data_IF_545738874713
#
_entry.id   IF_545738874713
#
_cell.length_a   1.000
_cell.length_b   1.000
_cell.length_c   1.000
_cell.angle_alpha   90.00
_cell.angle_beta   90.00
_cell.angle_gamma   90.00
#
_symmetry.space_group_name_H-M   'P 1'
#
loop_
_entity.id
_entity.type
_entity.pdbx_description
1 polymer ?
#
# COMPACT_ATOMS: atom_id res chain seq x y z
N UNK A 1 -18.70 -5.41 -26.50
CA UNK A 1 -17.85 -5.37 -26.53
C UNK A 1 -17.20 -4.08 -26.67
N UNK A 2 -18.49 -2.87 -27.41
CA UNK A 2 -18.20 -2.15 -28.02
C UNK A 2 -17.35 -1.17 -26.84
N UNK A 3 -18.55 -1.36 -25.74
CA UNK A 3 -17.61 -0.07 -24.89
C UNK A 3 -16.28 -0.26 -24.41
N UNK A 4 -15.70 -1.56 -23.99
CA UNK A 4 -14.55 -1.46 -24.07
C UNK A 4 -13.46 -1.38 -25.22
N UNK A 5 -13.57 -1.46 -26.58
CA UNK A 5 -13.25 -1.06 -27.63
C UNK A 5 -13.31 0.67 -27.56
N UNK A 6 -14.82 0.98 -26.98
CA UNK A 6 -14.38 2.29 -26.55
C UNK A 6 -13.28 2.89 -25.75
N UNK A 7 -13.13 2.18 -24.87
CA UNK A 7 -11.98 2.76 -23.62
C UNK A 7 -10.59 2.53 -24.17
N UNK A 8 -10.76 1.52 -25.32
CA UNK A 8 -9.12 1.59 -25.77
C UNK A 8 -8.49 2.57 -26.55
N UNK A 9 -9.32 3.61 -26.85
CA UNK A 9 -9.26 4.93 -27.69
C UNK A 9 -9.70 6.07 -27.62
N UNK A 10 -10.63 6.07 -26.68
CA UNK A 10 -11.40 7.30 -25.95
C UNK A 10 -10.67 7.85 -24.70
N UNK A 11 -9.87 9.14 -25.26
CA UNK A 11 -9.06 9.89 -24.01
C UNK A 11 -9.87 10.11 -22.94
N UNK A 12 -9.20 9.86 -21.88
CA UNK A 12 -10.17 9.99 -20.73
C UNK A 12 -9.50 11.75 -20.14
N UNK A 13 -10.34 12.49 -19.74
CA UNK A 13 -10.40 13.78 -19.10
C UNK A 13 -9.29 14.11 -17.85
N UNK A 14 -9.01 13.24 -17.39
CA UNK A 14 -7.88 13.65 -16.47
C UNK A 14 -6.65 13.44 -17.13
N UNK A 15 -6.37 12.18 -17.67
CA UNK A 15 -5.35 11.58 -19.17
C UNK A 15 -4.64 12.29 -19.99
N UNK A 16 -5.57 12.62 -21.03
CA UNK A 16 -5.51 12.62 -22.28
C UNK A 16 -5.44 11.67 -22.95
N UNK A 17 -5.12 10.64 -22.37
CA UNK A 17 -4.63 9.26 -22.69
C UNK A 17 -5.97 8.05 -22.69
N UNK A 18 -5.69 6.91 -23.89
CA UNK A 18 -7.04 5.89 -23.36
C UNK A 18 -6.95 5.26 -21.51
N UNK A 19 -7.99 4.68 -21.49
CA UNK A 19 -7.59 3.74 -20.31
C UNK A 19 -6.70 2.90 -20.47
N UNK A 20 -5.54 2.56 -19.72
CA UNK A 20 -5.17 1.30 -19.84
C UNK A 20 -5.43 0.08 -19.08
N UNK A 21 -4.82 -1.24 -19.37
CA UNK A 21 -5.38 -2.74 -19.45
C UNK A 21 -6.03 -2.90 -18.28
N UNK A 22 -5.71 -2.57 -16.97
CA UNK A 22 -6.12 -2.89 -15.61
C UNK A 22 -6.91 -1.85 -15.08
N UNK A 23 -7.01 -0.85 -15.76
CA UNK A 23 -8.38 0.30 -15.97
C UNK A 23 -9.59 -0.48 -16.39
N UNK A 24 -9.43 -0.74 -17.43
CA UNK A 24 -10.59 -1.64 -18.42
C UNK A 24 -11.15 -3.00 -17.69
N UNK A 25 -10.15 -3.48 -16.75
CA UNK A 25 -10.42 -4.94 -16.66
C UNK A 25 -11.21 -4.51 -15.15
N UNK A 26 -10.74 -3.77 -14.21
CA UNK A 26 -11.14 -3.43 -13.04
C UNK A 26 -12.70 -2.95 -13.61
N UNK A 27 -12.99 -2.32 -14.26
CA UNK A 27 -14.43 -1.41 -14.99
C UNK A 27 -15.42 -3.18 -15.12
N UNK A 28 -14.55 -3.66 -16.37
CA UNK A 28 -15.19 -5.10 -16.17
C UNK A 28 -15.60 -6.24 -15.51
N UNK A 29 -14.67 -5.99 -13.94
CA UNK A 29 -15.23 -6.88 -12.26
C UNK A 29 -16.34 -5.71 -11.97
N UNK A 30 -16.03 -4.57 -11.93
CA UNK A 30 -16.77 -3.65 -11.47
C UNK A 30 -18.47 -3.79 -12.05
N UNK A 31 -18.74 -4.16 -13.59
CA UNK A 31 -19.69 -4.47 -13.96
C UNK A 31 -20.15 -6.22 -13.49
N UNK A 32 -19.39 -7.11 -13.47
CA UNK A 32 -19.99 -8.21 -13.12
C UNK A 32 -20.47 -8.14 -11.77
N UNK A 33 -19.68 -7.76 -10.83
CA UNK A 33 -19.97 -7.88 -9.27
C UNK A 33 -21.06 -6.65 -9.30
N UNK A 34 -21.29 -6.25 -9.90
CA UNK A 34 -22.77 -5.57 -9.68
C UNK A 34 -23.76 -5.94 -10.42
N UNK A 35 -24.25 -6.38 -11.37
CA UNK A 35 -24.81 -7.39 -11.75
C UNK A 35 -25.21 -8.88 -10.90
N UNK A 36 -24.16 -9.47 -9.84
CA UNK A 36 -24.31 -10.76 -9.46
C UNK A 36 -25.12 -9.50 -8.17
N UNK A 37 -24.58 -8.84 -7.38
CA UNK A 37 -24.83 -8.00 -6.28
C UNK A 37 -26.56 -7.46 -6.58
N UNK A 38 -27.24 -7.37 -7.61
CA UNK A 38 -28.21 -6.75 -8.07
C UNK A 38 -29.40 -8.13 -8.38
N UNK A 39 -29.21 -9.18 -7.73
CA UNK A 39 -29.26 -10.69 -8.31
C UNK A 39 -29.80 -10.64 -9.60
N UNK A 40 -28.85 -10.06 -10.70
CA UNK A 40 -29.09 -10.50 -12.41
C UNK A 40 -27.71 -11.56 -12.59
N UNK A 41 -28.49 -11.91 -13.62
CA UNK A 41 -27.41 -13.19 -14.09
C UNK A 41 -26.20 -12.29 -14.84
N UNK A 42 -25.08 -13.18 -14.56
CA UNK A 42 -23.80 -12.06 -15.44
C UNK A 42 -23.61 -12.35 -16.16
N UNK A 43 -23.31 -10.59 -16.77
CA UNK A 43 -23.14 -10.63 -18.16
C UNK A 43 -21.95 -11.65 -19.14
N UNK A 44 -22.30 -11.48 -20.64
CA UNK A 44 -21.28 -12.98 -21.15
C UNK A 44 -20.30 -11.17 -21.51
N UNK A 45 -19.23 -11.79 -20.73
CA UNK A 45 -18.02 -10.90 -20.83
C UNK A 45 -16.79 -11.31 -21.92
N UNK A 46 -17.51 -12.33 -22.61
CA UNK A 46 -16.06 -12.87 -23.86
C UNK A 46 -15.73 -11.94 -24.44
N UNK A 47 -16.42 -11.46 -25.50
CA UNK A 47 -16.28 -10.50 -26.37
C UNK A 47 -15.29 -9.12 -25.73
N UNK A 48 -15.95 -8.74 -24.66
CA UNK A 48 -14.96 -7.40 -23.89
C UNK A 48 -13.75 -8.09 -23.58
N UNK A 49 -13.45 -9.67 -23.22
CA UNK A 49 -12.07 -9.72 -22.67
C UNK A 49 -11.29 -9.90 -23.77
N UNK A 50 -12.08 -10.62 -25.25
CA UNK A 50 -11.22 -10.57 -26.04
C UNK A 50 -10.25 -9.45 -26.69
N UNK A 51 -11.01 -7.99 -26.65
CA UNK A 51 -10.91 -6.89 -26.97
C UNK A 51 -9.83 -5.89 -26.23
N UNK A 52 -9.16 -6.68 -25.02
CA UNK A 52 -8.84 -6.55 -23.44
C UNK A 52 -8.05 -6.88 -23.82
N UNK A 53 -7.70 -8.17 -24.48
CA UNK A 53 -6.65 -9.16 -24.21
C UNK A 53 -5.42 -8.46 -26.33
N UNK A 54 -6.68 -8.38 -27.15
CA UNK A 54 -5.57 -7.90 -28.08
C UNK A 54 -5.02 -6.33 -28.06
N UNK A 55 -5.87 -5.35 -27.03
CA UNK A 55 -5.34 -4.21 -26.72
C UNK A 55 -4.00 -4.64 -25.94
N UNK A 56 -4.24 -5.26 -24.84
CA UNK A 56 -2.64 -5.54 -24.02
C UNK A 56 -1.63 -5.88 -25.37
N UNK A 57 -1.99 -6.96 -26.19
CA UNK A 57 -0.69 -7.72 -26.91
C UNK A 57 -0.39 -6.51 -27.89
N UNK A 58 -1.18 -5.38 -28.60
CA UNK A 58 -0.46 -4.23 -29.49
C UNK A 58 -0.19 -3.28 -28.17
N UNK A 59 -0.32 -3.13 -27.00
CA UNK A 59 0.84 -2.02 -26.25
C UNK A 59 1.67 -2.67 -25.71
N UNK A 60 1.58 -4.18 -25.63
CA UNK A 60 3.03 -4.71 -25.73
C UNK A 60 4.34 -4.85 -26.95
N UNK A 61 3.56 -5.05 -28.08
CA UNK A 61 4.34 -4.88 -29.30
C UNK A 61 4.58 -3.70 -29.61
N UNK A 62 3.79 -2.62 -29.02
CA UNK A 62 4.42 -1.15 -29.28
C UNK A 62 5.54 -0.86 -28.19
N UNK A 63 5.96 -1.63 -27.27
CA UNK A 63 6.57 -0.97 -25.91
C UNK A 63 5.54 0.04 -25.76
N UNK A 64 4.87 -0.09 -25.17
CA UNK A 64 4.17 1.02 -24.38
C UNK A 64 3.61 1.30 -23.33
N UNK A 65 4.46 3.05 -22.70
CA UNK A 65 4.41 2.80 -21.34
C UNK A 65 3.08 2.00 -20.22
N UNK A 66 1.92 1.98 -21.34
CA UNK A 66 0.76 1.38 -20.87
C UNK A 66 1.10 0.45 -20.48
N UNK A 67 1.68 -0.72 -21.14
CA UNK A 67 1.96 -2.49 -21.41
C UNK A 67 2.60 -2.60 -20.06
N UNK A 68 3.36 -1.62 -19.60
CA UNK A 68 4.49 -1.40 -18.72
C UNK A 68 3.78 -1.17 -17.04
N UNK A 69 4.22 -2.17 -16.23
CA UNK A 69 3.57 -2.68 -14.51
C UNK A 69 4.39 -1.30 -14.25
N UNK A 70 3.97 -0.63 -13.60
CA UNK A 70 3.79 0.58 -12.66
C UNK A 70 4.19 0.34 -11.17
N UNK A 71 5.62 0.24 -11.19
CA UNK A 71 6.49 -0.03 -10.01
C UNK A 71 7.38 0.80 -9.35
N UNK A 72 6.97 1.36 -8.18
CA UNK A 72 7.36 2.21 -7.53
C UNK A 72 8.95 2.02 -7.01
N UNK A 73 9.44 2.97 -7.06
CA UNK A 73 11.51 2.57 -7.02
C UNK A 73 11.67 2.22 -5.83
N UNK A 74 12.68 1.23 -5.38
CA UNK A 74 12.88 0.67 -4.36
C UNK A 74 13.44 1.98 -3.68
N UNK A 75 12.51 1.79 -1.84
CA UNK A 75 13.05 2.53 -0.75
C UNK A 75 14.24 2.22 -0.63
N UNK A 76 15.64 2.29 -0.93
CA UNK A 76 16.86 2.19 -0.49
C UNK A 76 16.85 2.97 0.67
N UNK A 77 17.76 2.28 1.72
CA UNK A 77 18.61 2.99 2.78
C UNK A 77 18.89 4.31 2.70
N UNK A 78 19.59 5.19 1.87
CA UNK A 78 19.62 6.66 1.22
C UNK A 78 18.09 7.21 1.27
N UNK A 79 17.37 6.28 0.49
CA UNK A 79 16.18 7.14 0.57
C UNK A 79 14.94 7.20 1.65
N UNK A 80 15.38 6.14 2.19
CA UNK A 80 14.93 6.03 3.97
C UNK A 80 15.50 7.28 4.55
N UNK A 81 16.68 7.60 4.94
CA UNK A 81 17.55 9.09 5.09
C UNK A 81 16.86 9.88 4.85
N UNK A 82 16.90 9.99 3.75
CA UNK A 82 15.99 11.71 3.33
C UNK A 82 14.80 11.66 3.39
N UNK A 83 14.24 10.90 3.79
CA UNK A 83 12.36 11.15 4.42
C UNK A 83 12.48 11.24 6.13
N UNK A 84 13.66 10.40 6.57
CA UNK A 84 13.72 10.79 7.67
C UNK A 84 14.31 12.03 8.31
N UNK A 85 15.28 12.81 7.33
CA UNK A 85 15.51 14.02 7.72
C UNK A 85 14.76 15.51 7.58
N UNK A 86 13.52 14.81 6.69
CA UNK A 86 12.28 16.08 6.72
C UNK A 86 11.27 15.65 8.10
N UNK A 87 11.29 14.22 8.99
CA UNK A 87 10.83 14.34 9.85
C UNK A 87 11.18 14.76 10.88
N UNK A 88 10.73 15.99 11.64
CA UNK A 88 10.48 16.67 12.95
C UNK A 88 10.47 15.92 14.43
N UNK A 89 11.60 15.33 14.54
CA UNK A 89 11.39 13.94 15.67
C UNK A 89 11.08 15.41 17.05
N UNK A 90 10.68 16.27 17.28
CA UNK A 90 10.41 16.89 18.16
C UNK A 90 8.94 16.58 19.06
N UNK A 91 8.72 17.20 17.05
CA UNK A 91 6.66 16.85 17.25
C UNK A 91 6.42 15.44 17.45
N UNK A 92 5.22 15.15 17.70
CA UNK A 92 4.48 13.71 17.41
C UNK A 92 4.32 13.47 16.30
N UNK A 93 4.01 14.17 15.42
CA UNK A 93 3.61 13.95 13.97
C UNK A 93 5.28 13.59 13.16
N UNK A 94 6.27 14.31 13.93
CA UNK A 94 8.04 13.90 13.32
C UNK A 94 7.57 12.30 13.81
N UNK A 95 7.46 11.92 14.74
CA UNK A 95 7.85 10.97 16.00
C UNK A 95 6.68 9.88 14.85
N UNK A 96 5.80 10.42 14.84
CA UNK A 96 4.69 9.06 13.73
C UNK A 96 5.54 8.68 12.89
N UNK A 97 5.84 9.64 11.95
CA UNK A 97 6.32 9.46 10.47
C UNK A 97 7.50 8.82 10.57
N UNK A 98 8.47 9.13 11.52
CA UNK A 98 9.58 7.94 11.46
C UNK A 98 9.52 6.56 11.71
N UNK A 99 8.69 6.10 12.94
CA UNK A 99 8.22 5.38 13.51
C UNK A 99 7.76 4.44 12.16
N UNK A 100 6.35 5.29 11.35
CA UNK A 100 6.05 4.57 10.50
C UNK A 100 6.98 4.06 9.21
N UNK A 101 7.66 5.09 9.03
CA UNK A 101 8.39 4.54 7.71
C UNK A 101 9.22 3.80 8.28
N UNK A 102 9.95 3.81 8.95
CA UNK A 102 11.02 2.50 9.92
C UNK A 102 10.76 1.54 9.77
N UNK A 103 9.06 0.90 10.70
CA UNK A 103 8.44 -0.14 10.92
C UNK A 103 8.20 -0.72 9.52
N UNK A 104 7.64 0.17 9.02
CA UNK A 104 7.07 -0.14 7.45
C UNK A 104 8.24 -0.78 6.54
N UNK A 105 9.40 -0.40 6.59
CA UNK A 105 10.60 -0.80 6.15
C UNK A 105 11.12 -2.20 6.79
N UNK A 106 11.27 -2.25 7.86
CA UNK A 106 11.31 -3.47 8.68
C UNK A 106 10.54 -4.50 8.76
N UNK A 107 9.09 -4.12 8.66
CA UNK A 107 8.30 -5.40 8.17
C UNK A 107 7.77 -5.69 6.66
N UNK A 108 8.19 -4.84 6.19
CA UNK A 108 7.54 -5.12 4.91
C UNK A 108 6.54 -5.11 4.40
N UNK A 109 5.56 -4.06 5.16
CA UNK A 109 4.43 -4.70 5.03
C UNK A 109 3.68 -3.26 4.11
N UNK A 110 2.35 -3.57 3.96
CA UNK A 110 1.62 -2.67 2.52
C UNK A 110 1.70 -1.69 3.91
N UNK A 111 0.79 -0.17 3.38
CA UNK A 111 0.65 0.89 4.31
C UNK A 111 -1.03 0.45 4.69
N UNK A 112 -1.52 -0.47 3.95
CA UNK A 112 -3.31 -0.68 4.63
C UNK A 112 -2.66 -1.90 5.96
N UNK A 113 -1.52 -2.69 5.72
CA UNK A 113 -1.51 -3.15 6.74
C UNK A 113 -0.96 -2.69 8.33
N UNK A 114 0.05 -1.41 8.29
CA UNK A 114 0.43 -0.80 9.05
C UNK A 114 -0.41 0.54 9.64
N UNK A 115 -1.60 0.75 9.18
CA UNK A 115 -2.71 1.81 9.11
C UNK A 115 -3.64 0.75 9.95
N UNK A 116 -3.32 -0.24 10.01
CA UNK A 116 -4.46 -1.51 10.35
C UNK A 116 -3.63 -2.09 11.90
N UNK A 117 -2.44 -1.61 12.50
CA UNK A 117 -1.83 -1.91 13.96
C UNK A 117 -2.41 -0.84 14.62
N UNK A 118 -2.30 -2.02 15.33
CA UNK A 118 -3.35 -1.27 16.93
C UNK A 118 -2.06 -1.35 18.12
N UNK A 119 -2.18 -0.90 19.06
CA UNK A 119 -0.99 -0.94 19.94
C UNK A 119 -0.76 -1.67 20.77
N UNK A 120 -1.37 -2.79 20.87
CA UNK A 120 -1.85 -3.83 21.66
C UNK A 120 -0.80 -5.32 20.50
N UNK A 121 -0.51 -4.96 19.13
CA UNK A 121 0.46 -5.27 18.36
C UNK A 121 1.37 -5.40 17.97
N UNK A 122 1.62 -4.43 19.27
CA UNK A 122 3.67 -4.52 19.50
C UNK A 122 3.99 -5.11 20.65
N UNK A 123 4.51 -6.30 20.79
CA UNK A 123 5.07 -6.70 22.03
C UNK A 123 6.69 -6.40 22.45
N UNK A 124 6.69 -6.23 23.29
CA UNK A 124 8.35 -5.52 24.10
C UNK A 124 9.48 -6.89 24.00
N UNK A 125 10.59 -7.23 23.65
CA UNK A 125 11.26 -8.69 23.13
C UNK A 125 12.28 -8.06 23.72
N UNK A 126 13.65 -9.04 24.12
CA UNK A 126 14.66 -8.83 24.58
C UNK A 126 15.34 -8.12 23.48
N UNK A 127 15.27 -8.20 21.85
CA UNK A 127 15.78 -7.55 20.96
C UNK A 127 15.14 -6.97 20.41
N UNK A 128 13.83 -6.56 20.94
CA UNK A 128 13.00 -4.95 20.77
C UNK A 128 11.93 -4.90 20.89
N UNK A 129 11.52 -5.74 19.81
CA UNK A 129 9.90 -5.45 19.42
C UNK A 129 8.93 -6.93 18.67
N UNK A 130 8.66 -7.51 18.93
CA UNK A 130 7.40 -8.38 17.89
C UNK A 130 5.93 -7.81 17.64
N UNK A 131 6.04 -7.62 16.57
CA UNK A 131 5.40 -6.85 15.88
C UNK A 131 4.32 -8.12 14.90
N UNK A 132 2.94 -8.16 15.21
CA UNK A 132 1.64 -8.72 14.79
C UNK A 132 1.15 -8.07 13.44
N UNK A 133 1.23 -8.37 12.17
CA UNK A 133 0.50 -7.70 11.26
C UNK A 133 -0.07 -8.53 10.37
N UNK A 134 -1.54 -8.35 10.13
CA UNK A 134 -2.41 -9.11 9.47
C UNK A 134 -2.10 -8.88 7.64
N UNK A 135 -1.95 -9.90 7.08
CA UNK A 135 -1.52 -9.92 5.61
C UNK A 135 -2.58 -10.02 4.89
N UNK A 136 -3.03 -8.74 4.82
CA UNK A 136 -4.21 -9.05 3.84
C UNK A 136 -4.11 -9.58 2.85
N UNK A 137 -3.08 -9.86 1.90
CA UNK A 137 -3.23 -10.23 0.72
C UNK A 137 -3.16 -11.79 0.81
N UNK A 138 -2.31 -12.28 1.81
CA UNK A 138 -2.81 -13.87 2.04
C UNK A 138 -3.44 -14.36 3.25
N UNK A 139 -4.06 -13.23 3.83
CA UNK A 139 -5.38 -13.43 4.57
C UNK A 139 -4.56 -14.18 6.26
N UNK A 140 -3.27 -13.89 6.43
CA UNK A 140 -2.86 -14.42 7.84
C UNK A 140 -1.89 -13.52 8.60
N UNK A 141 -1.98 -13.75 10.24
CA UNK A 141 -1.36 -12.72 10.56
C UNK A 141 0.03 -13.41 10.75
N UNK A 142 1.70 -12.35 10.74
CA UNK A 142 2.33 -12.76 10.40
C UNK A 142 3.16 -12.06 11.90
N UNK A 143 4.06 -12.20 12.44
CA UNK A 143 4.84 -11.67 13.69
C UNK A 143 6.18 -11.59 13.21
N UNK A 144 6.56 -10.11 13.30
CA UNK A 144 8.18 -10.04 12.72
C UNK A 144 8.97 -9.24 13.70
N UNK A 145 10.22 -9.92 14.21
CA UNK A 145 10.89 -9.65 15.60
C UNK A 145 11.90 -8.27 14.67
N UNK A 146 11.30 -7.36 15.44
CA UNK A 146 11.89 -5.79 15.24
C UNK A 146 13.23 -5.40 16.20
N UNK A 147 14.48 -5.65 14.90
CA UNK A 147 15.55 -5.47 16.21
C UNK A 147 16.25 -4.23 15.56
N UNK A 148 17.02 -3.87 16.73
CA UNK A 148 17.59 -2.51 16.79
C UNK A 148 18.56 -2.56 15.44
N UNK A 149 18.38 -1.28 14.91
CA UNK A 149 19.76 -0.97 14.13
C UNK A 149 20.67 -0.23 14.95
N UNK A 150 22.21 -0.18 14.13
CA UNK A 150 22.99 -0.06 14.42
C UNK A 150 23.14 1.75 14.52
N UNK A 151 22.72 2.54 13.79
CA UNK A 151 22.62 3.56 13.37
C UNK A 151 20.97 4.42 14.46
N UNK A 152 21.54 4.90 15.61
CA UNK A 152 20.26 5.42 16.04
C UNK A 152 18.97 6.37 15.60
N UNK A 153 19.55 6.72 13.96
CA UNK A 153 18.97 7.80 13.58
C UNK A 153 17.59 6.77 12.44
N UNK A 154 18.54 5.44 11.84
CA UNK A 154 17.30 4.24 11.13
C UNK A 154 16.91 3.36 12.25
N UNK A 155 17.18 3.62 13.47
CA UNK A 155 16.54 2.44 14.40
C UNK A 155 15.56 2.04 14.65
N UNK A 156 14.57 1.34 13.76
CA UNK A 156 12.72 0.90 14.15
C UNK A 156 12.27 0.76 15.54
N UNK A 157 13.03 -0.12 16.37
CA UNK A 157 12.78 -0.17 17.77
C UNK A 157 13.32 1.50 18.23
N UNK A 158 13.90 1.95 17.92
CA UNK A 158 14.12 3.87 19.15
C UNK A 158 12.93 4.41 18.71
N UNK A 159 13.13 4.96 17.08
CA UNK A 159 11.72 5.60 16.21
C UNK A 159 10.18 4.77 16.61
N UNK A 160 9.83 3.25 17.32
CA UNK A 160 9.00 3.14 17.69
C UNK A 160 8.49 3.58 19.38
N UNK A 161 9.83 3.24 20.22
CA UNK A 161 9.69 3.37 21.71
C UNK A 161 9.42 4.86 21.53
N UNK A 162 10.39 6.17 20.99
CA UNK A 162 9.91 7.24 21.12
C UNK A 162 8.59 7.46 20.95
N UNK A 163 7.71 7.41 19.86
CA UNK A 163 6.82 7.72 19.48
C UNK A 163 5.44 6.78 20.37
N UNK A 164 5.54 5.71 21.12
CA UNK A 164 4.68 4.82 21.90
C UNK A 164 4.92 5.45 23.02
N UNK A 165 6.32 6.11 23.48
CA UNK A 165 6.14 6.96 24.71
C UNK A 165 5.65 8.43 24.69
N UNK A 166 5.40 8.68 23.49
CA UNK A 166 4.85 10.56 22.64
C UNK A 166 3.18 9.92 22.97
N UNK A 167 2.81 8.88 22.64
CA UNK A 167 1.10 8.18 22.80
C UNK A 167 0.48 8.01 23.98
N UNK A 168 1.70 7.46 24.98
CA UNK A 168 1.39 7.41 26.21
C UNK A 168 1.21 8.62 26.97
N UNK A 169 1.75 9.62 27.26
CA UNK A 169 2.24 10.98 27.76
C UNK A 169 0.90 11.43 27.09
N UNK A 170 0.01 11.54 25.68
CA UNK A 170 -1.07 11.97 25.47
C UNK A 170 -1.71 11.14 25.71
N UNK A 171 -2.29 9.96 26.83
CA UNK A 171 -3.12 9.24 27.52
C UNK A 171 -3.66 8.39 26.56
N UNK A 172 -3.00 8.20 25.36
CA UNK A 172 -3.15 6.78 24.52
C UNK A 172 -2.22 5.89 24.34
N UNK A 173 -3.14 4.64 25.04
CA UNK A 173 -2.18 3.49 25.14
C UNK A 173 -2.64 2.26 24.74
N UNK A 174 -4.30 2.39 24.29
CA UNK A 174 -4.67 1.38 23.31
C UNK A 174 -5.17 1.94 22.11
N UNK A 175 -5.78 0.84 21.29
CA UNK A 175 -5.97 0.95 20.02
C UNK A 175 -5.40 1.48 18.66
N UNK A 176 -5.42 2.16 18.12
CA UNK A 176 -4.89 2.29 16.88
C UNK A 176 -3.32 2.94 17.19
N UNK A 177 -2.00 2.22 16.66
CA UNK A 177 -1.01 2.95 16.88
C UNK A 177 -0.75 4.06 15.96
N UNK A 178 -1.09 4.54 15.17
CA UNK A 178 -0.62 5.18 13.75
C UNK A 178 -2.30 6.01 14.33
N UNK A 179 -2.06 7.02 14.46
CA UNK A 179 -3.51 8.25 14.48
C UNK A 179 -3.03 9.71 13.71
N UNK A 180 -3.99 9.79 13.16
CA UNK A 180 -3.85 11.52 13.03
C UNK A 180 -3.53 12.50 14.10
N UNK A 181 -2.26 13.20 13.69
CA UNK A 181 -1.72 14.00 15.08
C UNK A 181 -2.01 15.57 14.45
#
# INVERSE_FOLDING_TARGET
AEWVRHLTVAPRKRTGAPAGPSTIERALSAVTSWHLEQGHPKPNMRGARAVLNAYRDRLAEAMAAAAQPKQAAAALPGQIRAMLARADRATLAGQRNAALVLLGFATAARISELVALDIAAVAEAEHGYDVTVYRKKVRRHTTNAILYGTDPATCPVRALRAYRAALAAAGRTEGPLFVRV
#
